data_IF_501817336803
#
_entry.id   IF_501817336803
#
_cell.length_a   1.000
_cell.length_b   1.000
_cell.length_c   1.000
_cell.angle_alpha   90.00
_cell.angle_beta   90.00
_cell.angle_gamma   90.00
#
_symmetry.space_group_name_H-M   'P 1'
#
loop_
_entity.id
_entity.type
_entity.pdbx_description
1 polymer ?
#
# COMPACT_ATOMS: atom_id res chain seq x y z
N UNK A 1 -15.79 17.74 -14.24
CA UNK A 1 -16.46 16.91 -13.56
C UNK A 1 -15.31 16.71 -12.07
N UNK A 2 -16.44 16.93 -11.07
CA UNK A 2 -15.79 16.61 -9.61
C UNK A 2 -15.35 15.12 -9.15
N UNK A 3 -14.00 15.04 -8.73
CA UNK A 3 -13.97 13.28 -8.70
C UNK A 3 -14.89 12.91 -7.30
N UNK A 4 -16.07 11.98 -6.70
CA UNK A 4 -16.50 11.51 -5.81
C UNK A 4 -16.19 10.48 -5.13
N UNK A 5 -15.56 9.22 -6.33
CA UNK A 5 -15.83 8.06 -6.30
C UNK A 5 -14.01 7.39 -6.39
N UNK A 6 -14.01 6.51 -5.64
CA UNK A 6 -12.26 5.53 -6.88
C UNK A 6 -12.86 5.16 -8.31
N UNK A 7 -13.49 4.92 -8.83
CA UNK A 7 -14.14 4.93 -10.52
C UNK A 7 -13.57 6.68 -10.77
N UNK A 8 -14.24 7.44 -10.66
CA UNK A 8 -13.57 8.69 -10.95
C UNK A 8 -12.59 9.02 -11.22
N UNK A 9 -11.63 8.75 -9.76
CA UNK A 9 -10.43 8.68 -10.17
C UNK A 9 -9.96 7.14 -11.01
N UNK A 10 -9.99 6.08 -11.14
CA UNK A 10 -10.08 5.53 -12.01
C UNK A 10 -9.76 5.78 -13.30
N UNK A 11 -10.46 6.49 -13.74
CA UNK A 11 -11.05 7.18 -15.30
C UNK A 11 -9.91 8.35 -15.56
N UNK A 12 -9.20 8.99 -14.49
CA UNK A 12 -8.23 9.80 -14.82
C UNK A 12 -7.08 9.16 -14.70
N UNK A 13 -6.79 8.09 -13.84
CA UNK A 13 -5.90 7.34 -14.16
C UNK A 13 -5.75 6.80 -15.37
N UNK A 14 -6.73 6.58 -16.35
CA UNK A 14 -6.63 5.86 -17.72
C UNK A 14 -6.32 6.82 -18.24
N UNK A 15 -7.18 8.05 -18.22
CA UNK A 15 -7.37 9.87 -18.77
C UNK A 15 -5.36 9.08 -18.86
N UNK A 16 -4.67 9.61 -17.82
CA UNK A 16 -3.37 10.22 -17.55
C UNK A 16 -2.05 9.25 -18.12
N UNK A 17 -2.74 7.72 -18.91
CA UNK A 17 -1.91 7.19 -19.30
C UNK A 17 -1.63 7.46 -21.20
N UNK A 18 -2.49 8.30 -21.41
CA UNK A 18 -2.19 8.76 -22.86
C UNK A 18 -1.13 10.42 -23.25
N UNK A 19 -0.93 10.78 -21.59
CA UNK A 19 0.12 11.77 -21.87
C UNK A 19 1.47 11.46 -21.14
N UNK A 20 2.32 12.70 -21.53
CA UNK A 20 3.73 12.66 -20.81
C UNK A 20 4.32 12.72 -19.53
N UNK A 21 3.07 11.73 -18.88
CA UNK A 21 3.52 11.80 -17.58
C UNK A 21 4.32 13.31 -16.33
N UNK A 22 3.84 13.94 -17.03
CA UNK A 22 4.44 15.66 -16.32
C UNK A 22 3.33 16.17 -15.06
N UNK A 23 3.88 16.83 -14.14
CA UNK A 23 3.78 17.25 -13.05
C UNK A 23 2.17 17.91 -13.10
N UNK A 24 2.48 19.22 -14.33
CA UNK A 24 1.23 19.91 -14.77
C UNK A 24 0.43 18.98 -14.92
N UNK A 25 0.40 17.76 -16.02
CA UNK A 25 -0.96 17.08 -16.39
C UNK A 25 -1.37 16.54 -15.58
N UNK A 26 -0.36 16.30 -14.56
CA UNK A 26 -1.25 15.01 -13.09
C UNK A 26 -1.81 16.21 -12.48
N UNK A 27 -1.26 17.43 -12.33
CA UNK A 27 -2.23 18.30 -11.37
C UNK A 27 -2.92 18.98 -11.94
N UNK A 28 -3.72 18.87 -13.22
CA UNK A 28 -4.18 19.32 -13.70
C UNK A 28 -5.94 18.02 -14.09
N UNK A 29 -5.34 17.14 -13.85
CA UNK A 29 -5.95 15.58 -13.84
C UNK A 29 -6.68 15.50 -12.64
N UNK A 30 -5.99 15.07 -11.49
CA UNK A 30 -6.52 15.00 -9.97
C UNK A 30 -6.41 16.22 -9.19
N UNK A 31 -6.50 17.18 -9.62
CA UNK A 31 -6.36 18.43 -8.80
C UNK A 31 -5.67 18.77 -7.39
N UNK A 32 -4.65 17.90 -7.38
CA UNK A 32 -3.31 17.93 -6.76
C UNK A 32 -2.37 18.71 -6.84
N UNK A 33 -2.00 19.24 -5.81
CA UNK A 33 -0.15 19.16 -6.35
C UNK A 33 0.55 18.10 -6.21
N UNK A 34 1.52 18.33 -7.40
CA UNK A 34 2.46 17.40 -7.66
C UNK A 34 3.91 17.48 -7.10
N UNK A 35 4.30 16.98 -6.48
CA UNK A 35 6.34 16.91 -5.65
C UNK A 35 6.71 15.99 -6.09
N UNK A 36 6.48 14.84 -6.92
CA UNK A 36 7.41 13.76 -7.74
C UNK A 36 6.54 12.81 -8.34
N UNK A 37 6.94 12.86 -9.54
CA UNK A 37 6.61 11.26 -10.40
C UNK A 37 7.53 10.76 -10.49
N UNK A 38 7.65 9.35 -10.70
CA UNK A 38 8.60 8.27 -10.77
C UNK A 38 7.87 7.17 -11.69
N UNK A 39 8.57 7.17 -13.15
CA UNK A 39 8.08 6.30 -13.72
C UNK A 39 9.04 5.03 -13.99
N UNK A 40 8.75 3.90 -13.85
CA UNK A 40 9.72 2.98 -13.97
C UNK A 40 8.64 1.90 -15.11
N UNK A 41 9.53 1.88 -16.01
CA UNK A 41 9.11 0.77 -17.27
C UNK A 41 10.09 -0.70 -17.47
N UNK A 42 9.78 -1.45 -16.09
CA UNK A 42 10.59 -2.58 -15.06
C UNK A 42 10.18 -3.44 -16.51
N UNK A 43 9.19 -4.12 -16.94
CA UNK A 43 9.18 -5.36 -17.56
C UNK A 43 8.34 -5.26 -18.81
N UNK A 44 8.24 -6.29 -20.05
CA UNK A 44 8.06 -6.27 -21.20
C UNK A 44 6.46 -5.67 -21.30
N UNK A 45 5.99 -6.29 -20.23
CA UNK A 45 4.31 -6.04 -20.54
C UNK A 45 3.46 -4.92 -19.59
N UNK A 46 4.30 -4.21 -18.87
CA UNK A 46 4.06 -3.26 -18.11
C UNK A 46 4.95 -2.13 -17.50
N UNK A 47 4.33 -1.12 -17.26
CA UNK A 47 4.24 0.44 -17.00
C UNK A 47 4.35 0.99 -15.56
N UNK A 48 4.69 0.87 -15.13
CA UNK A 48 4.55 1.50 -13.21
C UNK A 48 4.75 2.78 -13.13
N UNK A 49 3.59 3.90 -12.46
CA UNK A 49 3.79 4.99 -12.38
C UNK A 49 3.67 4.65 -10.87
N UNK A 50 4.42 5.78 -10.17
CA UNK A 50 4.23 6.56 -9.21
C UNK A 50 4.05 7.82 -9.19
N UNK A 51 3.48 8.35 -8.45
CA UNK A 51 3.30 9.95 -8.77
C UNK A 51 2.38 9.88 -6.95
N UNK A 52 3.41 11.04 -6.73
CA UNK A 52 3.53 11.45 -4.63
C UNK A 52 2.97 12.92 -4.86
N UNK A 53 1.71 13.74 -3.88
CA UNK A 53 1.60 14.91 -3.93
C UNK A 53 2.11 15.43 -2.84
N UNK A 54 1.79 16.68 -2.82
CA UNK A 54 2.50 17.36 -1.57
C UNK A 54 1.42 17.32 -0.13
N UNK A 55 0.51 16.65 -0.31
CA UNK A 55 -0.41 16.46 0.52
C UNK A 55 0.13 14.98 1.19
N UNK A 56 0.99 14.66 0.59
CA UNK A 56 1.86 13.13 1.38
C UNK A 56 0.65 11.92 0.48
N UNK A 57 -0.20 12.12 -0.38
CA UNK A 57 -1.09 11.47 -0.81
C UNK A 57 -0.27 10.69 -1.88
N UNK A 58 -0.19 8.97 -2.49
CA UNK A 58 0.33 8.95 -3.47
C UNK A 58 -0.90 8.14 -3.87
N UNK A 59 0.02 8.05 -5.65
CA UNK A 59 -1.03 7.15 -6.11
C UNK A 59 0.19 6.15 -6.79
N UNK A 60 -0.08 4.96 -6.66
CA UNK A 60 0.64 3.88 -7.30
C UNK A 60 0.03 3.34 -8.52
N UNK A 61 0.44 3.05 -9.47
CA UNK A 61 -0.45 3.18 -11.00
C UNK A 61 0.35 1.93 -12.01
N UNK A 62 -0.29 1.00 -12.01
CA UNK A 62 0.15 0.11 -12.90
C UNK A 62 -0.78 -0.42 -14.39
N UNK A 63 0.03 0.03 -15.29
CA UNK A 63 -0.72 -0.27 -16.57
C UNK A 63 -0.26 -1.63 -17.31
N UNK A 64 -1.29 -2.11 -17.60
CA UNK A 64 -0.99 -3.59 -18.22
C UNK A 64 -0.97 -3.29 -20.13
N UNK A 65 0.23 -3.75 -20.55
CA UNK A 65 0.31 -3.23 -22.00
C UNK A 65 -0.10 -4.15 -22.76
N UNK A 66 -0.05 -5.74 -22.34
CA UNK A 66 -0.43 -6.29 -23.02
C UNK A 66 -2.04 -6.93 -23.08
N UNK A 67 -2.90 -5.57 -22.88
CA UNK A 67 -4.45 -5.86 -22.61
C UNK A 67 -4.96 -4.83 -23.82
N UNK A 68 -5.41 -5.22 -24.88
CA UNK A 68 -6.18 -4.40 -26.49
C UNK A 68 -7.09 -3.74 -25.29
N UNK A 69 -6.76 -1.90 -25.51
CA UNK A 69 -8.33 -1.05 -24.55
C UNK A 69 -9.45 -1.21 -25.51
N UNK A 70 -9.39 -1.83 -26.92
CA UNK A 70 -10.59 -2.31 -27.65
C UNK A 70 -11.31 -3.62 -26.98
N UNK A 71 -10.53 -3.71 -26.11
CA UNK A 71 -11.20 -5.61 -26.09
C UNK A 71 -11.35 -5.66 -24.33
N UNK A 72 -11.02 -4.55 -23.82
CA UNK A 72 -11.11 -4.56 -22.14
C UNK A 72 -10.73 -3.24 -21.92
N UNK A 73 -11.70 -2.89 -20.86
CA UNK A 73 -11.73 -1.83 -19.50
C UNK A 73 -10.10 -1.79 -18.23
N UNK A 74 -10.10 -3.19 -18.35
CA UNK A 74 -9.07 -3.23 -17.36
C UNK A 74 -7.85 -2.73 -17.60
N UNK A 75 -7.60 -2.22 -18.05
CA UNK A 75 -5.84 -1.89 -18.64
C UNK A 75 -5.26 -1.30 -17.28
N UNK A 76 -5.46 -0.99 -16.45
CA UNK A 76 -4.94 -0.64 -15.35
C UNK A 76 -5.11 -0.75 -13.77
N UNK A 77 -4.51 -0.79 -13.30
CA UNK A 77 -4.50 -1.36 -11.67
C UNK A 77 -4.10 0.04 -11.09
N UNK A 78 -5.01 1.07 -10.18
CA UNK A 78 -3.86 1.68 -8.85
C UNK A 78 -4.21 1.34 -7.86
N UNK A 79 -3.52 2.18 -6.67
CA UNK A 79 -3.33 1.96 -5.34
C UNK A 79 -3.34 3.25 -4.87
N UNK A 80 -4.29 4.12 -3.94
CA UNK A 80 -4.29 5.07 -3.17
C UNK A 80 -3.82 4.58 -1.95
N UNK A 81 -2.55 5.68 -1.97
CA UNK A 81 -1.62 5.50 -0.38
C UNK A 81 -1.74 6.99 0.08
N UNK A 82 -1.18 6.54 1.63
CA UNK A 82 -1.22 8.03 2.50
C UNK A 82 0.44 7.17 2.80
N UNK A 83 1.53 8.59 2.93
CA UNK A 83 2.76 8.43 3.25
C UNK A 83 2.59 8.81 4.70
N UNK A 84 3.22 7.68 5.39
CA UNK A 84 3.31 7.66 7.01
C UNK A 84 5.50 8.07 7.95
N UNK A 85 5.60 8.24 8.46
CA UNK A 85 6.56 8.54 8.98
C UNK A 85 6.83 7.02 10.13
N UNK A 86 6.11 5.87 9.39
CA UNK A 86 6.26 4.69 10.23
C UNK A 86 7.15 4.40 9.34
N UNK A 87 8.88 3.41 10.15
CA UNK A 87 9.66 2.82 10.13
C UNK A 87 9.80 1.51 10.27
N UNK A 88 10.64 0.76 9.85
CA UNK A 88 10.71 -0.69 10.09
C UNK A 88 12.38 -1.26 9.70
N UNK A 89 12.87 -1.91 10.54
CA UNK A 89 14.21 -2.63 9.82
C UNK A 89 14.08 -3.69 9.25
N UNK A 90 13.07 -4.27 8.97
CA UNK A 90 12.38 -5.33 8.02
C UNK A 90 11.61 -4.76 7.32
N UNK A 91 11.57 -4.86 5.94
CA UNK A 91 10.22 -4.47 4.75
C UNK A 91 9.40 -5.50 5.14
N UNK A 92 8.10 -4.79 5.51
CA UNK A 92 6.54 -5.89 5.48
C UNK A 92 5.70 -5.33 5.23
N UNK A 93 4.43 -5.92 4.68
CA UNK A 93 3.50 -5.54 4.17
C UNK A 93 2.13 -6.28 5.51
N UNK A 94 1.29 -5.34 5.73
CA UNK A 94 0.08 -6.25 6.41
C UNK A 94 -1.57 -5.55 6.35
N UNK A 95 -1.89 -6.67 6.04
CA UNK A 95 -3.34 -5.90 5.55
C UNK A 95 -4.48 -7.14 5.95
N UNK A 96 -5.20 -6.61 6.38
CA UNK A 96 -6.94 -6.97 6.57
C UNK A 96 -7.36 -8.53 5.19
N UNK A 97 -7.29 -9.40 5.71
CA UNK A 97 -7.66 -10.34 4.96
C UNK A 97 -9.25 -10.81 5.45
N UNK A 98 -10.28 -11.25 4.73
CA UNK A 98 -11.28 -11.68 4.78
C UNK A 98 -11.26 -13.06 4.10
N UNK A 99 -11.43 -14.30 5.63
CA UNK A 99 -11.52 -15.21 5.52
C UNK A 99 -13.45 -15.78 5.06
N UNK A 100 -13.20 -16.97 4.34
CA UNK A 100 -14.57 -17.56 3.64
C UNK A 100 -15.79 -17.85 4.88
N UNK A 101 -15.70 -18.00 5.88
CA UNK A 101 -16.55 -17.70 7.29
C UNK A 101 -16.53 -16.61 7.91
N UNK A 102 -16.37 -15.69 7.23
CA UNK A 102 -16.75 -13.88 7.94
C UNK A 102 -15.48 -13.68 9.36
N UNK A 103 -14.39 -14.63 9.77
CA UNK A 103 -13.37 -13.94 10.47
C UNK A 103 -12.63 -13.14 9.79
N UNK A 104 -12.21 -11.98 9.81
CA UNK A 104 -11.11 -11.63 9.18
C UNK A 104 -9.62 -11.65 9.93
N UNK A 105 -8.88 -12.13 9.17
CA UNK A 105 -7.40 -12.41 9.63
C UNK A 105 -6.73 -11.38 9.01
N UNK A 106 -4.95 -11.92 9.86
CA UNK A 106 -4.34 -10.74 8.80
C UNK A 106 -3.57 -11.78 8.19
N UNK A 107 -2.99 -10.75 6.47
CA UNK A 107 -2.43 -11.52 5.64
C UNK A 107 -1.18 -10.50 6.19
N UNK A 108 0.29 -11.18 6.36
CA UNK A 108 1.35 -10.44 6.34
C UNK A 108 2.23 -10.89 5.35
N UNK A 109 3.13 -10.42 5.18
CA UNK A 109 4.40 -10.32 4.38
C UNK A 109 5.61 -9.48 4.61
N UNK A 110 6.55 -10.45 4.64
CA UNK A 110 7.90 -9.97 4.86
C UNK A 110 8.38 -10.14 3.43
N UNK A 111 9.60 -8.99 3.21
CA UNK A 111 10.73 -8.93 2.16
C UNK A 111 11.36 -10.41 2.38
N UNK A 112 11.94 -11.10 1.24
CA UNK A 112 12.12 -12.32 0.73
C UNK A 112 13.68 -12.00 1.26
N UNK A 113 14.66 -13.14 1.93
CA UNK A 113 16.07 -12.97 2.21
C UNK A 113 16.54 -14.13 1.61
N UNK A 114 17.62 -13.86 1.29
CA UNK A 114 18.69 -15.02 0.56
C UNK A 114 19.21 -15.76 1.92
N UNK A 115 19.21 -15.40 2.98
CA UNK A 115 19.50 -16.15 4.04
C UNK A 115 18.74 -16.62 4.71
N UNK A 116 18.59 -18.21 4.81
CA UNK A 116 17.22 -19.03 5.07
C UNK A 116 17.29 -18.90 6.65
N UNK A 117 18.59 -18.60 7.42
CA UNK A 117 17.87 -18.94 8.69
C UNK A 117 17.43 -17.96 9.02
N UNK A 118 17.75 -16.54 8.48
CA UNK A 118 17.18 -15.00 8.81
C UNK A 118 15.60 -15.28 8.53
N UNK A 119 15.23 -15.88 7.41
CA UNK A 119 14.10 -16.37 6.62
C UNK A 119 13.20 -16.76 7.69
N UNK A 120 13.64 -17.75 8.36
CA UNK A 120 13.23 -19.24 9.09
C UNK A 120 12.69 -17.25 10.85
N UNK A 121 13.82 -17.27 10.88
CA UNK A 121 13.55 -15.93 11.93
C UNK A 121 12.82 -15.16 11.98
N UNK A 122 12.56 -14.80 11.19
CA UNK A 122 11.56 -13.54 10.66
C UNK A 122 9.97 -14.78 10.56
N UNK A 123 10.36 -15.65 10.49
CA UNK A 123 9.12 -16.15 10.18
C UNK A 123 8.26 -16.60 11.17
N UNK A 124 9.37 -17.19 12.58
CA UNK A 124 8.98 -17.80 13.70
C UNK A 124 8.64 -16.95 14.98
N UNK A 125 9.38 -15.46 14.52
CA UNK A 125 9.67 -14.69 15.64
C UNK A 125 9.30 -13.31 14.96
N UNK A 126 9.07 -12.80 13.92
CA UNK A 126 8.99 -11.23 13.83
C UNK A 126 7.58 -11.10 13.57
N UNK A 127 7.35 -12.28 12.06
CA UNK A 127 5.74 -12.67 11.72
C UNK A 127 4.73 -12.59 13.25
N UNK A 128 4.86 -13.31 14.24
CA UNK A 128 4.13 -13.06 14.78
C UNK A 128 3.93 -11.95 15.88
N UNK A 129 5.15 -11.55 16.49
CA UNK A 129 5.52 -10.67 16.89
C UNK A 129 4.76 -9.04 16.49
N UNK A 130 4.84 -9.11 15.03
CA UNK A 130 4.10 -7.46 14.44
C UNK A 130 2.28 -8.28 14.15
N UNK A 131 2.27 -9.26 14.09
CA UNK A 131 0.58 -9.22 14.00
C UNK A 131 -0.08 -9.52 15.48
N UNK A 132 0.76 -9.47 16.44
CA UNK A 132 0.43 -8.97 17.83
C UNK A 132 0.05 -7.67 18.22
N UNK A 133 0.71 -7.26 17.60
CA UNK A 133 0.71 -5.49 17.47
C UNK A 133 -0.32 -5.09 16.64
N UNK A 134 -0.72 -5.55 15.54
CA UNK A 134 -1.57 -5.64 14.81
C UNK A 134 -3.38 -5.66 15.45
N UNK A 135 -3.10 -7.05 16.08
CA UNK A 135 -4.20 -7.95 16.10
C UNK A 135 -5.64 -6.89 16.96
N UNK A 136 -5.23 -6.23 17.51
CA UNK A 136 -6.45 -5.35 18.25
C UNK A 136 -7.38 -4.15 17.35
N UNK A 137 -6.20 -4.17 16.05
CA UNK A 137 -6.67 -2.96 15.99
C UNK A 137 -7.09 -3.85 13.93
N UNK A 138 -6.82 -4.75 13.82
CA UNK A 138 -7.10 -4.98 12.22
C UNK A 138 -8.31 -4.87 11.62
N UNK A 139 -9.37 -4.57 12.58
CA UNK A 139 -10.84 -5.09 12.15
C UNK A 139 -10.54 -3.57 11.99
N UNK A 140 -10.20 -2.35 11.97
CA UNK A 140 -10.32 -1.18 11.43
C UNK A 140 -9.80 -0.61 10.16
N UNK A 141 -8.90 -1.83 9.55
CA UNK A 141 -8.78 -1.82 8.32
C UNK A 141 -9.37 -2.77 7.38
N UNK A 142 -10.46 -2.98 7.86
CA UNK A 142 -11.51 -3.64 6.80
C UNK A 142 -11.92 -2.70 5.70
N UNK A 143 -12.28 -2.74 4.59
CA UNK A 143 -12.63 -2.18 3.67
C UNK A 143 -14.34 -1.71 4.10
N UNK A 144 -15.01 -1.22 2.68
CA UNK A 144 -16.44 -0.93 2.60
C UNK A 144 -16.82 -2.25 1.81
N UNK A 145 -16.03 -2.69 1.42
CA UNK A 145 -16.86 -3.76 0.53
C UNK A 145 -16.44 -5.70 0.98
N UNK A 146 -17.12 -6.53 0.05
CA UNK A 146 -16.62 -8.21 0.77
C UNK A 146 -14.89 -7.99 1.17
N UNK A 147 -14.08 -7.83 -0.58
CA UNK A 147 -13.05 -7.62 -0.72
C UNK A 147 -11.72 -7.34 -0.93
N UNK A 148 -12.46 -5.60 -0.37
CA UNK A 148 -11.17 -5.00 -0.06
C UNK A 148 -11.36 -4.38 1.25
N UNK A 149 -10.12 -3.87 1.61
CA UNK A 149 -9.25 -3.61 2.76
C UNK A 149 -8.15 -2.49 2.97
N UNK A 150 -7.47 -1.87 4.24
CA UNK A 150 -7.02 -1.18 3.76
C UNK A 150 -5.33 -1.82 4.74
N UNK A 151 -4.18 -1.31 4.08
CA UNK A 151 -2.94 -2.21 4.75
C UNK A 151 -1.99 -1.05 5.07
N UNK A 152 -0.75 -1.70 5.66
CA UNK A 152 0.43 -0.59 6.35
C UNK A 152 1.27 -1.60 5.01
N UNK A 153 2.58 -0.99 4.47
CA UNK A 153 3.57 -1.61 4.04
C UNK A 153 4.68 -0.30 4.80
N UNK A 154 5.64 -0.85 5.34
CA UNK A 154 6.99 0.08 6.29
C UNK A 154 8.17 -0.66 5.99
N UNK A 155 9.19 0.23 5.86
CA UNK A 155 10.67 -0.59 5.40
C UNK A 155 11.24 0.87 6.08
N UNK A 156 12.66 0.84 5.95
CA UNK A 156 13.53 1.55 6.66
C UNK A 156 13.50 3.08 6.02
N UNK A 157 12.63 3.47 5.24
CA UNK A 157 12.83 4.47 4.67
C UNK A 157 11.24 5.54 5.16
N UNK A 158 10.37 4.43 5.08
CA UNK A 158 9.18 5.16 5.62
C UNK A 158 8.36 3.94 5.41
N UNK A 159 6.78 4.22 5.59
CA UNK A 159 5.75 3.45 5.51
C UNK A 159 4.66 4.14 4.73
N UNK A 160 3.72 3.68 4.54
CA UNK A 160 2.28 4.18 3.86
C UNK A 160 1.31 2.75 4.21
N UNK A 161 0.07 3.68 4.12
CA UNK A 161 -1.12 2.87 4.47
C UNK A 161 -1.84 3.33 3.04
N UNK A 162 -2.40 2.03 2.82
CA UNK A 162 -2.58 2.31 1.31
C UNK A 162 -4.15 1.16 1.44
N UNK A 163 -4.90 1.69 0.46
CA UNK A 163 -6.36 1.49 -0.01
C UNK A 163 -6.20 -0.14 -0.97
N UNK A 164 -7.10 -1.31 -0.63
CA UNK A 164 -7.18 -2.18 -1.76
C UNK A 164 -7.12 -2.00 -3.07
N UNK A 165 -6.32 -2.39 -4.05
CA UNK A 165 -5.86 -1.89 -5.41
C UNK A 165 -7.50 -2.11 -6.52
N UNK A 166 -7.55 -1.02 -6.76
CA UNK A 166 -8.34 -0.48 -8.11
C UNK A 166 -8.69 -0.83 -9.45
N UNK A 167 -9.55 -1.67 -9.73
CA UNK A 167 -9.66 -2.37 -11.11
C UNK A 167 -11.16 -1.68 -11.98
N UNK A 168 -11.01 -1.84 -13.52
CA UNK A 168 -12.48 -2.16 -13.84
C UNK A 168 -13.74 -3.08 -12.93
N UNK A 169 -13.06 -3.79 -12.91
CA UNK A 169 -14.01 -5.35 -12.67
C UNK A 169 -13.61 -5.28 -10.77
N UNK A 170 -13.03 -4.36 -10.15
CA UNK A 170 -13.41 -4.46 -8.71
C UNK A 170 -14.70 -3.79 -8.41
N UNK A 171 -15.38 -4.61 -7.50
CA UNK A 171 -16.65 -3.70 -6.52
C UNK A 171 -16.68 -2.65 -6.14
N UNK A 172 -15.04 -2.39 -5.36
CA UNK A 172 -14.58 -1.34 -4.81
C UNK A 172 -14.50 -0.04 -5.41
N UNK A 173 -14.75 0.18 -6.33
CA UNK A 173 -14.08 0.88 -7.05
C UNK A 173 -15.41 1.70 -7.17
N UNK A 174 -16.76 1.46 -6.60
CA UNK A 174 -17.83 2.00 -6.27
C UNK A 174 -17.80 2.91 -4.77
N UNK A 175 -16.37 2.88 -4.21
CA UNK A 175 -16.06 3.41 -3.00
C UNK A 175 -16.11 4.83 -3.05
N UNK A 176 -16.86 6.10 -2.11
CA UNK A 176 -16.77 7.36 -2.55
C UNK A 176 -14.90 7.69 -1.53
N UNK A 177 -14.50 8.38 -2.99
CA UNK A 177 -12.58 8.74 -2.78
C UNK A 177 -12.57 9.55 -1.13
N UNK A 178 -13.44 10.39 -1.22
CA UNK A 178 -13.76 11.31 0.39
C UNK A 178 -13.94 10.12 1.87
N UNK A 179 -14.47 9.23 1.72
CA UNK A 179 -14.65 8.32 2.80
C UNK A 179 -13.17 7.33 2.91
N UNK A 180 -12.71 6.88 1.57
CA UNK A 180 -11.42 6.19 1.40
C UNK A 180 -10.30 6.77 1.94
N UNK A 181 -10.52 8.16 1.71
CA UNK A 181 -9.38 9.44 2.23
C UNK A 181 -9.07 9.53 3.68
N UNK A 182 -10.42 9.90 4.27
CA UNK A 182 -10.92 9.67 5.51
C UNK A 182 -10.30 8.14 6.59
N UNK A 183 -10.87 7.40 5.84
CA UNK A 183 -10.06 6.17 6.51
C UNK A 183 -8.88 6.18 6.65
N UNK A 184 -7.85 6.86 5.59
CA UNK A 184 -6.49 6.55 5.47
C UNK A 184 -6.13 7.43 6.37
N UNK A 185 -7.18 8.47 6.84
CA UNK A 185 -6.19 9.85 8.26
C UNK A 185 -6.88 8.87 9.08
N UNK A 186 -7.72 8.33 9.52
CA UNK A 186 -7.85 8.07 10.46
C UNK A 186 -6.95 6.80 11.29
N UNK A 187 -6.48 5.87 10.62
CA UNK A 187 -5.87 4.77 10.44
C UNK A 187 -4.12 5.48 10.26
N UNK A 188 -4.37 6.43 10.07
CA UNK A 188 -2.40 7.23 10.36
C UNK A 188 -2.73 7.78 11.75
N UNK A 189 -3.50 8.35 11.97
CA UNK A 189 -3.47 9.02 13.80
C UNK A 189 -3.46 7.62 14.35
N UNK A 190 -4.84 6.87 14.08
CA UNK A 190 -4.21 5.02 14.91
C UNK A 190 -2.93 4.79 14.88
N UNK A 191 -2.35 4.60 13.90
CA UNK A 191 -0.86 4.02 13.87
C UNK A 191 -0.06 4.91 14.23
N UNK A 192 0.01 6.54 15.05
CA UNK A 192 0.59 7.18 15.92
C UNK A 192 0.40 6.88 17.18
N UNK A 193 -0.64 6.33 17.79
CA UNK A 193 -0.61 6.24 19.06
C UNK A 193 0.49 5.76 19.55
N UNK A 194 1.19 6.22 20.49
CA UNK A 194 2.63 5.57 21.12
C UNK A 194 2.57 4.74 21.71
N UNK A 195 1.21 3.74 21.85
CA UNK A 195 1.71 2.14 22.59
C UNK A 195 1.75 1.57 21.24
N UNK A 196 1.28 1.53 20.42
CA UNK A 196 1.39 0.89 19.38
C UNK A 196 3.12 1.39 18.46
N UNK A 197 3.24 2.37 18.55
CA UNK A 197 4.38 2.63 18.06
C UNK A 197 5.65 2.42 18.69
N UNK A 198 5.74 2.17 20.14
CA UNK A 198 6.08 1.63 21.33
C UNK A 198 6.57 -0.01 21.35
N UNK A 199 5.25 -0.53 20.71
CA UNK A 199 5.06 -2.01 20.74
C UNK A 199 5.83 -2.38 19.28
N UNK A 200 5.79 -1.30 18.08
CA UNK A 200 6.07 -1.59 16.77
C UNK A 200 8.13 -1.81 17.27
N UNK A 201 8.59 -0.97 18.12
CA UNK A 201 9.58 -0.79 18.22
C UNK A 201 10.57 -1.59 18.86
N UNK A 202 9.82 -2.15 19.94
CA UNK A 202 10.07 -3.16 20.60
C UNK A 202 9.87 -4.35 20.09
N UNK A 203 9.44 -5.00 19.04
CA UNK A 203 9.84 -5.78 18.31
C UNK A 203 11.32 -5.78 17.25
N UNK A 204 11.03 -4.47 16.67
CA UNK A 204 12.60 -4.12 15.72
C UNK A 204 13.39 -3.96 16.53
N UNK A 205 13.30 -3.67 17.91
CA UNK A 205 14.41 -3.72 18.95
C UNK A 205 15.10 -5.19 19.05
N UNK A 206 13.70 -6.06 19.06
CA UNK A 206 14.11 -7.42 19.81
C UNK A 206 15.16 -8.21 18.47
N UNK A 207 14.75 -8.18 17.11
CA UNK A 207 15.38 -8.41 16.66
C UNK A 207 17.04 -8.01 16.07
N UNK A 208 16.90 -7.21 17.16
CA UNK A 208 18.26 -6.26 16.88
C UNK A 208 19.31 -7.29 17.98
N UNK A 209 18.77 -7.78 18.89
CA UNK A 209 19.37 -8.80 19.77
C UNK A 209 19.61 -9.57 19.55
N UNK A 210 19.22 -10.26 18.20
CA UNK A 210 19.43 -11.57 18.16
C UNK A 210 21.27 -11.41 17.56
N UNK A 211 21.64 -12.83 17.77
CA UNK A 211 23.14 -12.50 17.95
C UNK A 211 23.58 -12.07 16.26
N UNK A 212 24.41 -11.91 16.45
CA UNK A 212 24.57 -11.47 14.72
C UNK A 212 25.10 -12.29 14.03
N UNK A 213 23.99 -12.54 12.88
CA UNK A 213 24.16 -13.23 11.52
C UNK A 213 24.21 -12.25 11.01
N UNK A 214 24.51 -11.03 11.04
CA UNK A 214 24.74 -10.16 10.26
C UNK A 214 25.72 -9.55 9.78
N UNK A 215 26.77 -10.59 9.89
CA UNK A 215 28.28 -10.27 9.10
C UNK A 215 28.61 -10.88 8.01
N UNK A 216 27.49 -11.28 6.96
CA UNK A 216 27.62 -11.80 5.84
C UNK A 216 26.65 -10.97 4.85
N UNK A 217 26.93 -9.81 4.36
CA UNK A 217 26.42 -9.02 3.21
C UNK A 217 25.16 -8.45 3.32
N UNK A 218 25.23 -7.61 3.72
CA UNK A 218 24.20 -6.23 3.24
C UNK A 218 24.87 -5.96 1.76
#
# INVERSE_FOLDING_TARGET
MRMETMQDLLEKVQEFAFHDFGKEEAKKLFGWDVAEILVNSSKEDENHILIIFNNNFMLFIRYFLNLDPSQTDDTCEFILSLKTDLTSRIKYSINYGNYIHGQGYIRFRVADTKNRMVQVMLEEFYIPAIKNVYKPIIERFKGFYGKDFFGVEADGNGGQIYYAPIRNMSEHKGARLGDVIGRLTELELLLKDPHIRQDLAKVDLQLSLLPSMMDSGL
#
